data_IF_911656137523
#
_entry.id   IF_911656137523
#
_cell.length_a   1.000
_cell.length_b   1.000
_cell.length_c   1.000
_cell.angle_alpha   90.00
_cell.angle_beta   90.00
_cell.angle_gamma   90.00
#
_symmetry.space_group_name_H-M   'P 1'
#
loop_
_entity.id
_entity.type
_entity.pdbx_description
1 polymer ?
#
# COMPACT_ATOMS: atom_id res chain seq x y z
N UNK A 1 -18.54 -12.89 -11.28
CA UNK A 1 -16.91 -13.22 -11.52
C UNK A 1 -16.46 -12.59 -10.61
N UNK A 2 -15.27 -13.26 -10.30
CA UNK A 2 -14.13 -12.29 -9.66
C UNK A 2 -13.82 -11.24 -10.20
N UNK A 3 -13.76 -9.98 -9.28
CA UNK A 3 -12.82 -8.84 -9.31
C UNK A 3 -11.42 -9.55 -9.76
N UNK A 4 -10.42 -8.73 -11.23
CA UNK A 4 -9.33 -8.60 -11.58
C UNK A 4 -8.97 -7.38 -11.01
N UNK A 5 -7.44 -7.62 -10.10
CA UNK A 5 -6.65 -6.86 -10.11
C UNK A 5 -5.37 -7.20 -10.38
N UNK A 6 -4.68 -6.42 -11.17
CA UNK A 6 -3.62 -6.20 -12.26
C UNK A 6 -2.57 -5.24 -11.56
N UNK A 7 -1.42 -6.26 -11.01
CA UNK A 7 -0.11 -5.12 -10.66
C UNK A 7 0.64 -5.95 -11.29
N UNK A 8 2.14 -5.49 -10.97
CA UNK A 8 3.75 -6.06 -10.83
C UNK A 8 3.32 -7.43 -9.40
N UNK A 9 4.50 -7.88 -10.21
CA UNK A 9 4.11 -9.06 -9.55
C UNK A 9 5.46 -8.96 -8.07
N UNK A 10 5.38 -7.39 -7.33
CA UNK A 10 6.01 -6.80 -6.22
C UNK A 10 4.62 -6.90 -5.10
N UNK A 11 5.28 -6.16 -4.22
CA UNK A 11 4.60 -5.53 -3.34
C UNK A 11 3.82 -4.23 -3.90
N UNK A 12 4.90 -2.63 -3.91
CA UNK A 12 4.46 -1.82 -4.57
C UNK A 12 3.51 -1.26 -3.95
N UNK A 13 2.91 -0.28 -4.79
CA UNK A 13 1.60 -0.20 -4.59
C UNK A 13 -0.12 -0.58 -4.71
N UNK A 14 0.37 -1.69 -4.44
CA UNK A 14 -0.76 -3.05 -4.57
C UNK A 14 -1.07 -3.32 -3.17
N UNK A 15 -0.10 -3.44 -2.64
CA UNK A 15 -0.18 -3.80 -0.93
C UNK A 15 -1.61 -3.76 -0.09
N UNK A 16 -1.68 -2.31 -0.03
CA UNK A 16 -3.07 -1.86 0.75
C UNK A 16 -4.29 -2.23 0.14
N UNK A 17 -4.27 -2.47 -1.51
CA UNK A 17 -5.51 -3.20 -2.23
C UNK A 17 -5.48 -4.38 -1.72
N UNK A 18 -5.14 -5.10 -1.95
CA UNK A 18 -4.58 -6.96 -1.48
C UNK A 18 -5.03 -6.99 0.06
N UNK A 19 -4.84 -6.44 0.80
CA UNK A 19 -4.79 -6.45 2.13
C UNK A 19 -6.50 -5.80 2.15
N UNK A 20 -6.89 -4.93 1.74
CA UNK A 20 -8.11 -4.57 1.49
C UNK A 20 -9.01 -5.66 0.97
N UNK A 21 -8.88 -5.99 0.00
CA UNK A 21 -9.94 -7.15 -0.64
C UNK A 21 -9.22 -8.46 -0.28
N UNK A 22 -8.66 -8.87 0.81
CA UNK A 22 -9.21 -10.03 1.49
C UNK A 22 -9.63 -10.01 3.15
N UNK A 23 -9.56 -8.42 3.55
CA UNK A 23 -10.14 -8.29 4.49
C UNK A 23 -11.63 -8.19 4.40
N UNK A 24 -11.66 -7.59 3.79
CA UNK A 24 -13.66 -7.64 2.97
C UNK A 24 -13.90 -8.90 2.35
N UNK A 25 -13.09 -9.71 2.28
CA UNK A 25 -13.53 -11.38 1.65
C UNK A 25 -14.02 -11.60 0.53
N UNK A 26 -13.28 -10.28 -0.38
CA UNK A 26 -14.06 -10.17 -1.49
C UNK A 26 -13.27 -11.28 -2.51
N UNK A 27 -14.05 -12.07 -3.59
CA UNK A 27 -13.96 -12.51 -4.65
C UNK A 27 -13.02 -11.99 -5.70
N UNK A 28 -11.58 -12.19 -6.02
CA UNK A 28 -10.80 -11.71 -6.89
C UNK A 28 -9.82 -12.70 -7.21
N UNK A 29 -9.24 -12.42 -8.26
CA UNK A 29 -7.81 -13.07 -9.08
C UNK A 29 -7.10 -11.88 -9.06
N UNK A 30 -5.89 -12.18 -8.96
CA UNK A 30 -4.51 -11.57 -10.02
C UNK A 30 -3.77 -11.81 -10.61
N UNK A 31 -3.76 -10.66 -11.83
CA UNK A 31 -3.00 -10.69 -13.03
C UNK A 31 -2.17 -9.60 -12.57
N UNK A 32 -0.80 -11.18 -12.21
CA UNK A 32 0.63 -10.69 -11.61
C UNK A 32 1.54 -10.37 -13.47
N UNK A 33 1.71 -8.88 -13.77
CA UNK A 33 2.80 -8.92 -14.85
C UNK A 33 4.43 -8.85 -13.63
N UNK A 34 5.32 -9.73 -14.39
CA UNK A 34 6.48 -9.90 -13.98
C UNK A 34 7.19 -9.09 -15.04
N UNK A 35 8.13 -8.18 -14.61
CA UNK A 35 8.82 -7.61 -15.35
C UNK A 35 10.23 -8.29 -15.38
N UNK A 36 10.91 -8.66 -16.56
CA UNK A 36 12.46 -8.96 -16.73
C UNK A 36 13.73 -8.80 -16.22
N UNK A 37 14.55 -9.31 -16.49
CA UNK A 37 15.40 -9.15 -15.58
C UNK A 37 16.36 -8.09 -16.10
N UNK A 38 17.60 -7.55 -15.35
CA UNK A 38 18.41 -6.41 -15.79
C UNK A 38 19.12 -6.97 -16.90
N UNK A 39 19.68 -6.55 -17.81
CA UNK A 39 19.91 -4.55 -18.49
C UNK A 39 18.32 -4.42 -18.74
N UNK A 40 17.56 -4.93 -19.62
CA UNK A 40 16.80 -4.83 -20.64
C UNK A 40 15.35 -4.61 -19.73
N UNK A 41 14.80 -5.11 -18.48
CA UNK A 41 13.52 -4.44 -17.52
C UNK A 41 12.31 -5.63 -18.46
N UNK A 42 12.62 -6.11 -19.39
CA UNK A 42 11.24 -6.19 -20.36
C UNK A 42 9.76 -6.21 -19.30
N UNK A 43 9.18 -5.49 -19.87
CA UNK A 43 7.70 -5.01 -19.32
C UNK A 43 7.11 -5.59 -20.67
N UNK A 44 7.21 -6.80 -21.52
CA UNK A 44 6.03 -6.85 -22.76
C UNK A 44 5.21 -7.60 -21.89
N UNK A 45 5.15 -8.68 -20.95
CA UNK A 45 3.39 -8.81 -20.37
C UNK A 45 2.58 -7.99 -20.28
N UNK A 46 3.38 -6.84 -19.96
CA UNK A 46 2.21 -5.73 -19.34
C UNK A 46 1.71 -5.13 -20.99
N UNK A 47 2.82 -4.28 -21.43
CA UNK A 47 2.29 -3.73 -22.29
C UNK A 47 1.56 -4.42 -23.47
N UNK A 48 1.70 -5.91 -23.98
CA UNK A 48 1.15 -6.25 -24.63
C UNK A 48 -0.69 -6.28 -24.00
N UNK A 49 -1.05 -5.97 -22.76
CA UNK A 49 -2.52 -5.70 -22.57
C UNK A 49 -2.94 -4.38 -22.34
N UNK A 50 -2.27 -3.59 -21.86
CA UNK A 50 -2.45 -2.16 -21.07
C UNK A 50 -3.07 -1.55 -22.37
N UNK A 51 -3.35 -1.66 -23.26
CA UNK A 51 -4.62 -0.75 -23.65
C UNK A 51 -5.71 -1.45 -24.47
N UNK A 52 -5.51 -2.70 -24.31
CA UNK A 52 -6.99 -3.97 -24.96
C UNK A 52 -7.72 -4.45 -23.42
N UNK A 53 -7.86 -3.78 -22.23
CA UNK A 53 -7.99 -4.01 -20.96
C UNK A 53 -9.26 -3.40 -21.48
N UNK A 54 -9.75 -1.75 -21.53
CA UNK A 54 -10.89 -0.86 -22.11
C UNK A 54 -10.61 -0.04 -20.67
N UNK A 55 -9.23 0.59 -20.39
CA UNK A 55 -8.97 1.02 -18.82
C UNK A 55 -8.82 2.80 -19.72
N UNK A 56 -9.47 3.55 -18.97
CA UNK A 56 -9.81 5.12 -19.37
C UNK A 56 -8.21 5.52 -19.61
N UNK A 57 -7.54 5.31 -18.42
CA UNK A 57 -5.95 6.01 -17.92
C UNK A 57 -5.82 4.39 -17.82
N UNK A 58 -4.79 3.81 -19.13
CA UNK A 58 -3.82 2.99 -18.83
C UNK A 58 -3.39 2.61 -18.09
N UNK A 59 -3.41 1.77 -16.46
CA UNK A 59 -1.77 1.87 -15.55
C UNK A 59 -1.93 1.06 -15.09
N UNK A 60 -1.19 0.90 -13.95
CA UNK A 60 -0.84 -0.51 -12.84
C UNK A 60 -1.11 0.44 -11.21
N UNK A 61 -1.48 -0.29 -10.38
CA UNK A 61 -2.58 -1.14 -10.39
C UNK A 61 -3.97 -0.78 -11.43
N UNK A 62 -4.72 -1.73 -11.83
CA UNK A 62 -6.09 -1.60 -11.72
C UNK A 62 -6.84 -2.50 -11.24
N UNK A 63 -8.36 -2.27 -10.82
CA UNK A 63 -8.75 -3.01 -10.70
C UNK A 63 -10.48 -3.31 -11.80
N UNK A 64 -10.76 -4.29 -12.42
CA UNK A 64 -11.79 -4.80 -13.02
C UNK A 64 -12.91 -5.57 -11.94
N UNK A 65 -14.08 -4.83 -12.33
CA UNK A 65 -15.30 -5.54 -11.49
C UNK A 65 -16.41 -5.50 -12.58
N UNK A 66 -16.62 -6.23 -12.81
CA UNK A 66 -17.42 -6.23 -14.09
C UNK A 66 -17.60 -5.25 -15.05
N UNK A 67 -18.70 -4.26 -15.17
CA UNK A 67 -18.65 -3.59 -16.08
C UNK A 67 -17.08 -2.09 -15.32
N UNK A 68 -16.72 -2.05 -14.33
CA UNK A 68 -16.18 -1.15 -13.85
C UNK A 68 -14.31 -1.52 -14.04
N UNK A 69 -13.86 -0.56 -14.40
CA UNK A 69 -12.52 -0.72 -15.01
C UNK A 69 -11.80 0.49 -14.23
N UNK A 70 -11.17 0.19 -13.32
CA UNK A 70 -10.44 1.57 -12.44
C UNK A 70 -9.19 1.58 -12.52
N UNK A 71 -7.98 2.74 -12.57
CA UNK A 71 -7.11 2.69 -12.22
C UNK A 71 -6.89 3.98 -11.34
N UNK A 72 -5.26 3.63 -10.90
CA UNK A 72 -5.32 4.89 -9.18
C UNK A 72 -5.26 3.80 -7.88
N UNK A 73 -4.49 3.67 -7.22
CA UNK A 73 -4.61 2.72 -6.14
C UNK A 73 -5.37 3.85 -5.41
N UNK A 74 -5.74 4.31 -5.07
CA UNK A 74 -6.55 5.35 -3.85
C UNK A 74 -8.06 5.36 -4.57
N UNK A 75 -8.25 5.19 -5.99
CA UNK A 75 -9.68 5.30 -6.35
C UNK A 75 -10.23 3.59 -6.15
N UNK A 76 -8.77 2.87 -6.47
CA UNK A 76 -9.65 1.50 -6.15
C UNK A 76 -10.02 1.20 -5.09
N UNK A 77 -9.19 1.41 -4.00
CA UNK A 77 -9.52 1.34 -2.66
C UNK A 77 -10.71 2.00 -1.89
N UNK A 78 -11.05 3.25 -2.47
CA UNK A 78 -11.96 4.16 -2.03
C UNK A 78 -13.52 3.76 -2.89
N UNK A 79 -13.25 2.93 -4.04
CA UNK A 79 -14.21 2.04 -4.43
C UNK A 79 -14.64 0.81 -3.74
N UNK A 80 -13.55 -0.05 -3.46
CA UNK A 80 -13.94 -1.23 -2.88
C UNK A 80 -14.62 -0.67 -0.89
N UNK A 81 -13.68 0.54 -0.37
CA UNK A 81 -14.09 1.06 0.56
C UNK A 81 -15.49 1.58 1.24
N UNK A 82 -16.02 1.97 -0.49
CA UNK A 82 -17.52 2.42 -0.66
C UNK A 82 -18.45 1.19 -0.69
N UNK A 83 -18.45 -0.03 -0.85
CA UNK A 83 -18.66 -0.97 -1.07
C UNK A 83 -19.31 -1.76 0.10
N UNK A 84 -18.07 -1.62 1.34
CA UNK A 84 -18.04 -1.98 2.34
C UNK A 84 -18.23 -1.11 3.50
N UNK A 85 -18.66 0.09 3.56
CA UNK A 85 -18.81 1.11 4.28
C UNK A 85 -17.79 1.22 5.41
N UNK A 86 -16.29 1.83 4.71
CA UNK A 86 -15.16 1.58 5.19
C UNK A 86 -14.26 3.20 5.04
N UNK A 87 -15.31 4.02 4.65
CA UNK A 87 -14.75 5.44 3.90
C UNK A 87 -14.54 6.19 5.61
N UNK A 88 -15.02 5.84 6.39
CA UNK A 88 -15.38 7.44 7.55
C UNK A 88 -16.73 7.56 7.51
N UNK A 89 -18.06 7.94 8.67
CA UNK A 89 -19.17 7.83 8.49
C UNK A 89 -19.38 9.61 8.94
N UNK A 90 -18.39 10.41 9.66
CA UNK A 90 -18.57 11.60 9.87
C UNK A 90 -18.01 11.88 9.44
N UNK A 91 -18.13 13.68 9.60
CA UNK A 91 -17.41 14.85 8.88
C UNK A 91 -16.03 14.90 9.30
N UNK A 92 -15.80 14.47 10.28
CA UNK A 92 -14.45 14.46 11.27
C UNK A 92 -13.58 13.49 10.82
N UNK A 93 -14.33 12.00 10.89
CA UNK A 93 -13.72 11.05 10.17
C UNK A 93 -13.23 11.02 8.39
N UNK A 94 -14.22 11.96 7.93
CA UNK A 94 -13.95 12.00 5.87
C UNK A 94 -12.40 12.53 6.62
N UNK A 95 -12.48 14.01 7.16
CA UNK A 95 -11.14 14.87 7.16
C UNK A 95 -10.23 14.33 7.51
N UNK A 96 -10.16 13.19 8.22
CA UNK A 96 -9.23 12.09 8.82
C UNK A 96 -8.52 11.38 7.88
N UNK A 97 -9.74 10.62 7.34
CA UNK A 97 -9.22 9.57 5.94
C UNK A 97 -8.45 10.53 4.83
N UNK A 98 -8.75 11.58 4.62
CA UNK A 98 -8.99 12.50 3.16
C UNK A 98 -7.47 12.81 3.37
N UNK A 99 -6.72 13.35 4.61
CA UNK A 99 -5.91 14.32 5.31
C UNK A 99 -4.50 12.84 4.73
N UNK A 100 -4.59 11.29 5.69
CA UNK A 100 -4.28 10.14 5.70
C UNK A 100 -4.06 9.95 4.50
N UNK A 101 -4.86 9.57 3.36
CA UNK A 101 -4.64 8.83 1.99
C UNK A 101 -3.81 9.95 0.85
N UNK A 102 -4.28 11.06 1.61
CA UNK A 102 -2.96 12.25 0.57
C UNK A 102 -1.34 12.12 1.50
N UNK A 103 -1.79 12.42 2.91
CA UNK A 103 -0.23 12.20 3.37
C UNK A 103 0.86 10.92 3.51
N UNK A 104 0.06 9.31 3.45
CA UNK A 104 0.63 8.37 2.89
C UNK A 104 1.26 7.76 1.59
N UNK A 105 0.53 8.96 0.79
CA UNK A 105 1.39 8.94 -0.55
C UNK A 105 2.53 9.61 -0.63
N UNK A 106 2.28 10.87 0.02
CA UNK A 106 3.40 11.58 -0.37
C UNK A 106 4.95 10.93 0.95
N UNK A 107 4.45 10.11 1.71
CA UNK A 107 5.65 9.35 2.70
C UNK A 107 6.02 8.07 2.03
N UNK A 108 5.24 7.50 0.52
CA UNK A 108 5.39 6.25 0.11
C UNK A 108 6.18 6.86 -1.29
N UNK A 109 5.54 7.73 -2.00
CA UNK A 109 6.51 8.42 -2.77
C UNK A 109 8.24 8.77 -2.56
N UNK A 110 8.49 9.79 -1.34
CA UNK A 110 9.51 10.03 -0.53
C UNK A 110 10.73 9.00 -0.27
N UNK A 111 9.86 7.81 -0.22
CA UNK A 111 10.98 6.44 0.29
C UNK A 111 10.93 5.86 -1.37
N UNK A 112 10.24 5.80 -1.91
CA UNK A 112 10.38 5.27 -3.57
C UNK A 112 11.49 5.94 -4.45
N UNK A 113 11.65 7.29 -4.13
CA UNK A 113 12.27 8.53 -4.90
C UNK A 113 13.77 8.22 -4.55
N UNK A 114 13.73 8.08 -3.14
CA UNK A 114 15.62 7.23 -2.57
C UNK A 114 15.92 5.68 -3.10
N UNK A 115 14.94 4.87 -2.98
CA UNK A 115 15.11 3.70 -3.51
C UNK A 115 15.59 3.49 -4.81
N UNK A 116 15.06 4.00 -5.37
CA UNK A 116 15.17 4.32 -7.18
C UNK A 116 16.41 4.81 -7.32
N UNK A 117 16.83 5.74 -6.74
CA UNK A 117 18.20 6.75 -6.68
C UNK A 117 19.53 6.07 -6.95
N UNK A 118 19.91 5.97 -8.25
CA UNK A 118 21.17 5.65 -7.85
C UNK A 118 22.44 6.30 -7.09
N UNK A 119 22.26 7.37 -6.64
CA UNK A 119 23.11 7.67 -4.92
C UNK A 119 22.39 7.52 -3.64
N UNK A 120 21.67 5.83 -3.82
CA UNK A 120 20.56 5.89 -2.37
C UNK A 120 21.55 5.59 -1.73
N UNK A 121 22.94 4.73 -1.48
CA UNK A 121 23.54 4.95 0.08
C UNK A 121 24.09 6.50 0.69
N UNK A 122 24.26 7.66 -0.52
CA UNK A 122 24.23 8.99 -0.18
C UNK A 122 23.21 9.37 0.65
N UNK A 123 21.86 9.39 0.22
CA UNK A 123 20.57 9.42 0.21
C UNK A 123 19.98 9.15 1.51
N UNK A 124 20.24 7.81 1.94
CA UNK A 124 19.93 7.13 3.21
C UNK A 124 19.64 7.90 4.45
N UNK A 125 21.47 8.20 4.72
CA UNK A 125 21.59 8.99 5.78
C UNK A 125 20.65 9.90 6.58
N UNK A 126 20.29 10.76 5.71
CA UNK A 126 19.40 11.98 5.58
C UNK A 126 18.05 11.62 5.89
N UNK A 127 17.87 10.77 4.91
CA UNK A 127 16.24 10.14 5.13
C UNK A 127 16.03 9.69 6.45
N UNK A 128 17.18 8.90 6.81
CA UNK A 128 17.18 8.37 8.45
C UNK A 128 16.88 9.19 9.36
N UNK A 129 17.93 10.29 9.09
CA UNK A 129 17.91 11.20 9.93
C UNK A 129 16.11 12.31 10.26
N UNK A 130 15.42 12.25 9.40
CA UNK A 130 14.09 13.37 9.14
C UNK A 130 13.23 11.80 9.61
N UNK A 131 13.30 10.93 9.48
CA UNK A 131 12.42 9.01 9.51
C UNK A 131 11.54 9.64 10.65
N UNK A 132 12.21 10.10 12.23
CA UNK A 132 11.54 10.08 13.65
C UNK A 132 10.86 10.85 13.29
N UNK A 133 10.67 12.16 13.06
CA UNK A 133 10.18 13.07 12.60
C UNK A 133 8.35 12.95 12.11
N UNK A 134 8.75 12.22 10.95
CA UNK A 134 7.62 11.85 10.38
C UNK A 134 6.62 10.56 10.87
N UNK A 135 7.60 9.82 11.52
CA UNK A 135 6.80 8.68 12.28
C UNK A 135 5.97 9.49 13.51
N UNK A 136 6.41 10.39 14.45
CA UNK A 136 5.66 11.18 15.09
C UNK A 136 4.62 11.99 14.71
N UNK A 137 4.49 12.69 13.77
CA UNK A 137 3.27 12.94 13.00
C UNK A 137 2.25 12.10 13.05
N UNK A 138 2.13 10.63 12.67
CA UNK A 138 1.36 9.68 12.39
C UNK A 138 1.08 8.99 13.80
N UNK A 139 1.96 9.22 15.03
CA UNK A 139 1.95 8.92 16.24
C UNK A 139 0.67 9.99 16.67
N UNK A 140 1.62 11.25 16.99
CA UNK A 140 0.22 12.69 17.49
C UNK A 140 -1.15 12.67 16.95
N UNK A 141 -1.41 12.18 15.01
CA UNK A 141 -2.40 12.14 14.86
C UNK A 141 -3.54 10.77 15.19
N UNK A 142 -2.63 9.60 15.30
CA UNK A 142 -3.54 8.49 15.70
C UNK A 142 -3.96 8.63 17.71
N UNK A 143 -3.08 8.88 18.18
CA UNK A 143 -3.16 9.62 19.48
C UNK A 143 -3.72 8.15 20.05
N UNK A 144 -4.62 8.15 20.89
CA UNK A 144 -5.32 6.85 21.79
C UNK A 144 -6.08 6.43 20.84
N UNK A 145 -6.76 6.78 19.50
CA UNK A 145 -8.21 5.47 18.74
C UNK A 145 -6.81 4.56 18.61
N UNK A 146 -8.31 3.07 18.14
CA UNK A 146 -7.44 2.13 17.67
C UNK A 146 -7.69 2.34 16.32
N UNK A 147 -7.83 3.01 15.68
CA UNK A 147 -7.84 3.10 13.93
C UNK A 147 -7.99 4.61 13.63
N UNK A 148 -7.03 5.37 12.77
CA UNK A 148 -6.92 6.46 12.36
C UNK A 148 -8.14 7.13 11.84
N UNK A 149 -9.17 6.66 11.23
CA UNK A 149 -10.44 7.69 11.17
C UNK A 149 -11.12 7.93 12.66
N UNK A 150 -10.99 6.89 13.67
CA UNK A 150 -11.81 6.98 14.69
C UNK A 150 -11.61 5.70 15.74
N UNK A 151 -13.17 5.20 16.26
CA UNK A 151 -13.30 3.72 16.85
C UNK A 151 -13.39 2.85 15.72
N UNK A 152 -13.78 3.16 14.61
CA UNK A 152 -13.88 1.82 12.94
C UNK A 152 -13.08 2.15 12.30
N UNK A 153 -12.29 0.51 11.82
CA UNK A 153 -11.30 0.80 10.84
C UNK A 153 -11.95 1.17 9.40
N UNK A 154 -11.28 2.12 8.40
CA UNK A 154 -11.52 2.19 7.44
C UNK A 154 -10.24 2.05 6.34
N UNK A 155 -10.76 2.28 4.97
CA UNK A 155 -9.63 1.87 3.76
C UNK A 155 -7.87 2.72 4.21
N UNK A 156 -8.30 3.66 4.60
CA UNK A 156 -6.96 4.61 5.42
C UNK A 156 -6.13 3.94 6.45
N UNK A 157 -6.97 2.74 7.35
CA UNK A 157 -5.90 2.21 8.34
C UNK A 157 -4.75 1.45 7.14
N UNK A 158 -5.35 0.62 6.03
CA UNK A 158 -4.77 -0.39 4.83
C UNK A 158 -3.34 0.66 4.63
N UNK A 159 -3.91 1.57 4.27
CA UNK A 159 -2.46 2.92 3.43
C UNK A 159 -1.32 2.90 4.62
N UNK A 160 -1.84 3.42 5.95
CA UNK A 160 -1.11 3.69 6.98
C UNK A 160 -0.16 2.58 7.42
N UNK A 161 -1.24 1.06 7.65
CA UNK A 161 -0.25 -0.14 7.89
C UNK A 161 0.83 -0.08 6.61
N UNK A 162 0.77 -0.04 5.14
CA UNK A 162 1.28 -0.37 4.56
C UNK A 162 2.65 0.57 4.42
N UNK A 163 2.33 2.25 4.53
CA UNK A 163 3.41 3.30 4.84
C UNK A 163 4.74 2.61 6.16
N UNK A 164 3.71 2.37 7.03
CA UNK A 164 4.58 2.55 8.45
C UNK A 164 5.04 0.77 8.38
N UNK A 165 4.76 0.09 8.01
CA UNK A 165 5.63 -1.52 7.49
C UNK A 165 6.81 -1.59 6.78
N UNK A 166 6.39 -0.79 5.61
CA UNK A 166 7.53 -0.69 4.90
C UNK A 166 8.50 0.52 5.35
N UNK A 167 8.61 0.98 5.91
CA UNK A 167 9.30 1.72 6.90
C UNK A 167 9.97 1.00 8.01
N UNK A 168 9.02 0.11 8.54
CA UNK A 168 9.59 -0.80 9.46
C UNK A 168 10.73 -1.83 8.51
N UNK A 169 10.34 -2.10 7.40
CA UNK A 169 11.53 -2.96 6.87
C UNK A 169 12.64 -2.66 6.57
N UNK A 170 12.46 -0.91 6.52
CA UNK A 170 13.36 0.14 5.42
C UNK A 170 14.08 0.11 6.86
N UNK A 171 13.93 0.27 7.85
CA UNK A 171 14.47 0.26 9.15
C UNK A 171 13.82 -0.14 10.23
N UNK A 172 14.20 -1.29 10.89
CA UNK A 172 14.02 -2.11 12.06
C UNK A 172 13.60 -1.50 13.18
N UNK A 173 14.32 -0.71 13.73
CA UNK A 173 13.94 0.33 14.94
C UNK A 173 13.12 1.48 14.64
N UNK A 174 13.00 1.77 13.80
CA UNK A 174 12.13 3.33 13.52
C UNK A 174 10.74 3.51 14.31
N UNK A 175 10.43 2.51 14.66
CA UNK A 175 8.83 2.30 15.40
C UNK A 175 9.00 2.01 16.95
N UNK A 176 10.35 1.95 17.53
CA UNK A 176 10.36 1.80 18.79
C UNK A 176 9.85 3.07 19.77
N UNK A 177 10.02 4.22 19.43
CA UNK A 177 9.78 5.42 20.21
C UNK A 177 8.11 5.78 20.04
N UNK A 178 7.92 5.10 19.36
CA UNK A 178 6.38 5.08 18.88
C UNK A 178 5.02 3.59 19.37
N UNK A 179 5.15 3.65 20.77
CA UNK A 179 4.51 2.37 21.42
C UNK A 179 2.96 2.41 20.24
N UNK A 180 2.24 2.84 20.73
CA UNK A 180 0.71 3.36 19.91
C UNK A 180 0.97 3.26 18.78
N UNK A 181 2.12 3.22 17.58
CA UNK A 181 1.94 2.91 16.24
C UNK A 181 2.52 1.36 16.04
N UNK A 182 2.97 0.77 17.18
CA UNK A 182 3.80 -0.31 17.26
C UNK A 182 2.21 -1.14 17.75
N UNK A 183 1.74 -0.97 18.39
CA UNK A 183 -0.04 -1.36 18.69
C UNK A 183 -0.88 -1.17 17.60
N UNK A 184 -0.97 -0.24 16.45
CA UNK A 184 -1.51 -0.54 15.77
C UNK A 184 -1.39 -1.07 14.66
N UNK A 185 0.17 -1.59 14.42
CA UNK A 185 0.60 -2.55 13.67
C UNK A 185 0.09 -3.83 14.12
N UNK A 186 0.34 -4.08 15.33
CA UNK A 186 0.20 -5.70 16.10
C UNK A 186 -1.57 -5.69 15.76
N UNK A 187 -2.47 -4.66 16.26
CA UNK A 187 -3.81 -4.73 16.43
C UNK A 187 -4.15 -5.03 14.39
N UNK A 188 -3.75 -4.33 13.26
CA UNK A 188 -4.01 -4.26 12.18
C UNK A 188 -3.78 -6.07 11.50
N UNK A 189 -2.55 -6.43 12.13
CA UNK A 189 -2.04 -7.82 11.73
C UNK A 189 -2.25 -9.07 12.82
N UNK A 190 -3.26 -8.71 13.42
CA UNK A 190 -4.01 -9.46 14.62
C UNK A 190 -5.24 -9.55 13.63
N UNK A 191 -6.03 -8.71 12.95
CA UNK A 191 -7.27 -8.72 12.24
C UNK A 191 -7.35 -10.57 11.52
N UNK A 192 -8.42 -11.34 11.93
CA UNK A 192 -8.84 -12.45 11.32
C UNK A 192 -8.33 -12.56 10.04
N UNK A 193 -8.80 -12.11 9.18
CA UNK A 193 -8.71 -12.24 7.43
C UNK A 193 -7.58 -11.94 7.01
N UNK A 194 -6.89 -11.01 7.87
CA UNK A 194 -5.64 -10.08 7.46
C UNK A 194 -4.40 -11.38 7.87
N UNK A 195 -4.40 -11.86 9.40
CA UNK A 195 -3.47 -12.85 9.92
C UNK A 195 -3.54 -13.83 9.10
N UNK A 196 -4.73 -14.66 8.71
CA UNK A 196 -4.91 -15.11 7.29
C UNK A 196 -3.79 -15.30 5.89
N UNK A 197 -4.30 -14.20 5.98
CA UNK A 197 -3.85 -13.64 4.23
C UNK A 197 -2.30 -13.54 4.74
N UNK A 198 -2.00 -13.21 5.50
CA UNK A 198 -0.50 -13.09 5.83
C UNK A 198 0.19 -14.39 6.27
N UNK A 199 -0.48 -15.64 6.28
CA UNK A 199 -0.25 -16.98 6.41
C UNK A 199 -0.29 -18.02 5.20
N UNK A 200 -0.91 -17.33 4.13
CA UNK A 200 -1.24 -17.72 2.89
C UNK A 200 0.00 -17.68 1.73
N UNK A 201 0.02 -17.91 0.51
CA UNK A 201 0.56 -18.38 -0.47
C UNK A 201 0.43 -16.96 -1.10
N UNK A 202 -0.42 -16.41 -0.93
CA UNK A 202 -0.94 -15.75 -1.80
C UNK A 202 -0.42 -13.84 -1.39
N UNK A 203 0.18 -14.11 0.17
CA UNK A 203 0.39 -13.21 0.83
C UNK A 203 2.38 -12.45 -0.12
N UNK A 204 2.34 -11.29 -0.55
CA UNK A 204 3.50 -10.97 -1.27
C UNK A 204 3.81 -9.63 -0.82
N UNK A 205 4.40 -9.45 0.33
CA UNK A 205 5.04 -8.76 1.55
C UNK A 205 6.34 -7.71 0.73
N UNK A 206 7.07 -8.88 -0.34
CA UNK A 206 8.71 -8.67 -0.91
C UNK A 206 8.53 -9.30 -2.42
N UNK A 207 9.03 -8.71 -3.81
CA UNK A 207 9.92 -7.18 -3.12
C UNK A 207 8.85 -6.12 -3.43
N UNK A 208 9.70 -5.27 -2.25
CA UNK A 208 8.75 -4.31 -2.09
C UNK A 208 8.51 -3.14 -3.30
N UNK A 209 10.08 -2.94 -4.25
CA UNK A 209 10.02 -1.97 -5.48
C UNK A 209 10.37 -3.26 -6.41
N UNK A 210 9.91 -2.50 -7.69
CA UNK A 210 10.57 -3.16 -8.78
C UNK A 210 12.34 -3.80 -9.11
N UNK A 211 12.29 -4.54 -10.25
CA UNK A 211 13.88 -4.74 -10.13
C UNK A 211 14.79 -3.87 -10.89
N UNK A 212 14.37 -2.35 -11.55
CA UNK A 212 15.02 -1.24 -10.99
C UNK A 212 15.22 -0.64 -10.02
N UNK A 213 15.00 -0.58 -8.91
CA UNK A 213 15.28 -0.19 -7.64
C UNK A 213 16.51 -0.47 -7.01
N UNK A 214 17.37 0.54 -6.64
CA UNK A 214 18.60 -0.02 -5.75
C UNK A 214 18.70 -0.70 -4.24
N UNK A 215 17.41 -0.60 -3.74
CA UNK A 215 16.90 -1.12 -2.33
C UNK A 215 15.46 -1.46 -2.65
N UNK A 216 15.34 -3.14 -1.63
CA UNK A 216 14.11 -3.57 -1.76
C UNK A 216 13.56 -3.97 -3.51
N UNK A 217 14.05 -4.38 -4.46
CA UNK A 217 14.10 -4.57 -5.88
C UNK A 217 14.23 -6.14 -5.75
N UNK A 218 14.42 -6.87 -4.10
CA UNK A 218 14.06 -8.34 -4.29
C UNK A 218 13.83 -8.75 -3.15
#
# INVERSE_FOLDING_TARGET
MPMILGYWDIRGLAHAIRLLLEYTDSSYEEKKYTMGDAPDYDRSQWLNEKFKLGLDFPNLPYLIDGAHKITQSNAILCYIARKHNLCGETEEEKIRVDILENQTMDNHMQLGMICYNPEFEKLKPKYLEELPEKLKLYSEFLGKRPWFAGNKITFVDFLVYDVLDLHRIFEPKCLDAFPNLKDFISRFEGLEKISAYMKSSRFLPRPVFSKMAVWGNK
#
